data_IF_337130410839
#
_entry.id   IF_337130410839
#
_cell.length_a   1.000
_cell.length_b   1.000
_cell.length_c   1.000
_cell.angle_alpha   90.00
_cell.angle_beta   90.00
_cell.angle_gamma   90.00
#
_symmetry.space_group_name_H-M   'P 1'
#
loop_
_entity.id
_entity.type
_entity.pdbx_description
1 polymer ?
#
# COMPACT_ATOMS: atom_id res chain seq x y z
N UNK A 1 -20.99 -9.28 -15.92
CA UNK A 1 -20.07 -9.71 -14.87
C UNK A 1 -18.72 -11.11 -15.39
N UNK A 2 -17.79 -9.96 -14.73
CA UNK A 2 -16.38 -11.07 -15.58
C UNK A 2 -16.16 -11.94 -14.48
N UNK A 3 -16.31 -13.20 -15.22
CA UNK A 3 -15.90 -14.34 -14.35
C UNK A 3 -14.19 -14.84 -14.85
N UNK A 4 -13.16 -14.21 -13.48
CA UNK A 4 -11.92 -14.86 -13.69
C UNK A 4 -12.10 -16.26 -13.39
N UNK A 5 -11.43 -16.82 -14.12
CA UNK A 5 -11.45 -18.34 -13.85
C UNK A 5 -10.11 -18.91 -13.41
N UNK A 6 -8.94 -18.52 -14.08
CA UNK A 6 -7.81 -18.82 -14.26
C UNK A 6 -6.45 -17.83 -13.87
N UNK A 7 -5.51 -18.02 -13.16
CA UNK A 7 -4.66 -17.33 -13.13
C UNK A 7 -3.92 -16.15 -13.99
N UNK A 8 -4.22 -16.85 -15.13
CA UNK A 8 -3.64 -16.15 -16.37
C UNK A 8 -4.96 -15.34 -16.85
N UNK A 9 -6.22 -15.30 -16.87
CA UNK A 9 -7.03 -14.64 -16.82
C UNK A 9 -6.97 -13.26 -15.88
N UNK A 10 -7.26 -13.68 -14.63
CA UNK A 10 -6.51 -12.57 -13.33
C UNK A 10 -5.58 -11.82 -13.90
N UNK A 11 -4.28 -12.02 -14.38
CA UNK A 11 -3.09 -11.44 -14.64
C UNK A 11 -3.46 -10.56 -15.44
N UNK A 12 -3.92 -10.97 -16.30
CA UNK A 12 -4.62 -10.32 -17.77
C UNK A 12 -5.65 -9.21 -17.16
N UNK A 13 -6.45 -9.41 -16.74
CA UNK A 13 -7.38 -8.72 -16.44
C UNK A 13 -6.87 -7.30 -15.24
N UNK A 14 -6.29 -7.80 -14.63
CA UNK A 14 -5.37 -6.85 -13.79
C UNK A 14 -4.46 -5.98 -14.83
N UNK A 15 -3.81 -6.37 -15.60
CA UNK A 15 -3.07 -5.79 -16.61
C UNK A 15 -3.98 -4.52 -17.44
N UNK A 16 -4.79 -5.04 -17.91
CA UNK A 16 -6.15 -4.23 -18.65
C UNK A 16 -6.77 -2.91 -17.72
N UNK A 17 -7.17 -3.86 -16.18
CA UNK A 17 -7.14 -2.66 -15.61
C UNK A 17 -6.04 -1.51 -15.32
N UNK A 18 -4.96 -1.72 -15.37
CA UNK A 18 -3.93 -0.58 -14.89
C UNK A 18 -3.76 0.05 -16.55
N UNK A 19 -3.94 -0.43 -17.34
CA UNK A 19 -4.06 -0.04 -18.83
C UNK A 19 -5.30 1.47 -19.32
N UNK A 20 -6.08 0.78 -18.57
CA UNK A 20 -7.27 1.83 -18.61
C UNK A 20 -7.27 2.66 -17.54
N UNK A 21 -6.96 2.75 -16.60
CA UNK A 21 -6.63 3.99 -15.53
C UNK A 21 -5.29 5.02 -15.57
N UNK A 22 -4.10 3.87 -15.60
CA UNK A 22 -2.67 4.96 -15.73
C UNK A 22 -2.18 5.48 -17.15
N UNK A 23 -2.73 6.70 -17.21
CA UNK A 23 -2.17 7.52 -18.50
C UNK A 23 -3.41 8.31 -19.38
N UNK A 24 -4.52 8.09 -18.61
CA UNK A 24 -5.88 7.98 -19.02
C UNK A 24 -6.40 9.41 -18.29
N UNK A 25 -6.59 11.01 -19.54
CA UNK A 25 -6.83 12.36 -18.94
C UNK A 25 -8.39 12.31 -18.06
N UNK A 26 -9.08 10.71 -17.89
CA UNK A 26 -10.22 11.16 -16.98
C UNK A 26 -10.38 10.87 -15.41
N UNK A 27 -8.83 10.36 -15.06
CA UNK A 27 -8.50 10.06 -13.80
C UNK A 27 -7.17 10.05 -13.65
N UNK A 28 -7.50 10.69 -12.33
CA UNK A 28 -5.91 11.59 -11.26
C UNK A 28 -6.00 12.70 -11.94
N UNK A 29 -4.71 13.46 -11.62
CA UNK A 29 -4.55 14.74 -11.87
C UNK A 29 -4.34 14.83 -13.19
N UNK A 30 -5.32 14.68 -14.14
CA UNK A 30 -5.42 14.76 -16.15
C UNK A 30 -4.25 13.74 -16.34
N UNK A 31 -4.58 12.43 -15.97
CA UNK A 31 -4.03 11.07 -16.01
C UNK A 31 -2.63 10.46 -15.21
N UNK A 32 -2.07 11.74 -14.44
CA UNK A 32 -0.95 11.18 -13.59
C UNK A 32 -1.30 11.03 -12.21
N UNK A 33 -0.46 10.25 -11.92
CA UNK A 33 -0.79 9.43 -10.32
C UNK A 33 0.55 9.71 -9.70
N UNK A 34 0.40 9.55 -8.54
CA UNK A 34 1.77 9.98 -7.43
C UNK A 34 2.51 8.36 -7.01
N UNK A 35 1.41 7.21 -6.78
CA UNK A 35 1.43 6.51 -6.01
C UNK A 35 0.50 5.08 -6.93
N UNK A 36 1.21 4.20 -7.29
CA UNK A 36 0.31 3.03 -7.48
C UNK A 36 0.06 2.21 -6.16
N UNK A 37 -0.97 1.97 -5.39
CA UNK A 37 -1.12 0.93 -4.13
C UNK A 37 -1.36 -0.02 -4.45
N UNK A 38 -1.02 -1.28 -4.22
CA UNK A 38 -1.35 -2.79 -4.20
C UNK A 38 -1.57 -3.53 -3.31
N UNK A 39 -2.85 -3.45 -2.93
CA UNK A 39 -3.09 -4.39 -1.78
C UNK A 39 -2.67 -5.65 -1.82
N UNK A 40 -1.58 -6.65 -1.73
CA UNK A 40 -1.39 -7.56 -1.83
C UNK A 40 -1.68 -8.84 -0.67
N UNK A 41 -2.49 -8.87 -0.11
CA UNK A 41 -3.10 -9.63 1.18
C UNK A 41 -3.62 -11.11 0.22
N UNK A 42 -3.07 -12.00 0.34
CA UNK A 42 -3.72 -12.72 0.35
C UNK A 42 -4.35 -13.57 1.64
N UNK A 43 -5.83 -13.25 1.51
CA UNK A 43 -6.56 -14.32 2.84
C UNK A 43 -5.48 -15.56 2.86
N UNK A 44 -5.77 -16.10 4.41
CA UNK A 44 -5.66 -17.15 4.70
C UNK A 44 -6.62 -18.21 3.90
N UNK A 45 -5.92 -19.13 3.65
CA UNK A 45 -6.19 -20.01 2.95
C UNK A 45 -7.10 -20.20 1.25
N UNK A 46 -6.48 -18.95 0.82
CA UNK A 46 -6.80 -18.48 -0.22
C UNK A 46 -5.33 -19.51 -1.52
N UNK A 47 -5.58 -20.04 -2.76
CA UNK A 47 -4.84 -20.57 -3.73
C UNK A 47 -4.03 -19.85 -3.63
N UNK A 48 -2.77 -20.79 -3.66
CA UNK A 48 -1.43 -19.88 -4.00
C UNK A 48 -1.18 -19.30 -5.82
N UNK A 49 -1.76 -18.07 -5.73
CA UNK A 49 -1.49 -17.24 -7.40
C UNK A 49 -0.49 -17.08 -7.75
N UNK A 50 -0.05 -17.08 -9.11
CA UNK A 50 1.13 -16.67 -9.30
C UNK A 50 1.03 -15.30 -10.28
N UNK A 51 0.98 -14.40 -9.86
CA UNK A 51 1.33 -12.91 -10.21
C UNK A 51 2.38 -12.74 -10.76
N UNK A 52 1.80 -11.83 -11.90
CA UNK A 52 2.77 -10.87 -13.05
C UNK A 52 3.23 -9.55 -12.92
N UNK A 53 3.84 -9.62 -11.60
CA UNK A 53 4.42 -8.20 -11.00
C UNK A 53 5.52 -7.60 -11.91
N UNK A 54 6.34 -8.31 -12.64
CA UNK A 54 7.40 -7.57 -13.61
C UNK A 54 6.17 -6.70 -14.86
N UNK A 55 5.85 -7.60 -15.27
CA UNK A 55 4.93 -6.97 -16.45
C UNK A 55 3.59 -5.73 -16.18
N UNK A 56 3.37 -6.08 -14.69
CA UNK A 56 2.58 -4.76 -14.01
C UNK A 56 3.44 -3.35 -13.67
N UNK A 57 4.63 -3.65 -12.81
CA UNK A 57 5.69 -2.93 -12.43
C UNK A 57 6.28 -2.24 -14.10
N UNK A 58 6.43 -2.73 -15.26
CA UNK A 58 6.89 -2.64 -16.37
C UNK A 58 6.08 -1.60 -17.16
N UNK A 59 4.56 -2.00 -16.98
CA UNK A 59 3.74 -1.21 -17.68
C UNK A 59 3.48 0.14 -16.49
N UNK A 60 2.98 -0.03 -15.25
CA UNK A 60 3.25 1.36 -14.31
C UNK A 60 4.11 2.31 -14.64
N UNK A 61 5.89 1.91 -14.87
CA UNK A 61 6.50 2.87 -15.48
C UNK A 61 6.49 3.62 -16.40
N UNK A 62 6.29 2.97 -17.56
CA UNK A 62 5.99 2.92 -18.68
C UNK A 62 4.99 4.21 -19.08
N UNK A 63 3.53 4.22 -18.00
CA UNK A 63 2.20 5.06 -18.21
C UNK A 63 2.99 6.30 -17.20
N UNK A 64 3.14 5.84 -15.95
CA UNK A 64 3.69 6.89 -15.34
C UNK A 64 5.02 7.37 -14.94
N UNK A 65 6.55 7.12 -15.19
CA UNK A 65 7.69 7.13 -15.37
C UNK A 65 8.15 6.69 -13.54
N UNK A 66 8.63 7.35 -13.13
CA UNK A 66 9.26 7.17 -11.81
C UNK A 66 7.85 7.66 -10.46
N UNK A 67 7.29 6.84 -10.78
CA UNK A 67 6.23 6.66 -9.30
C UNK A 67 6.25 5.95 -8.41
N UNK A 68 5.64 6.47 -7.13
CA UNK A 68 6.29 5.36 -5.77
C UNK A 68 4.94 4.22 -6.12
N UNK A 69 5.53 2.68 -5.75
CA UNK A 69 4.67 1.50 -5.43
C UNK A 69 4.93 1.18 -4.63
N UNK A 70 3.11 0.78 -3.93
CA UNK A 70 3.67 0.17 -2.87
C UNK A 70 2.61 -1.35 -3.04
N UNK A 71 3.83 -2.44 -2.38
CA UNK A 71 3.45 -3.39 -2.86
C UNK A 71 4.28 -4.27 -2.03
N UNK A 72 3.71 -5.88 -1.69
CA UNK A 72 4.37 -6.71 -1.32
C UNK A 72 5.76 -7.51 -1.96
N UNK A 73 5.90 -7.11 -2.53
CA UNK A 73 7.09 -7.31 -3.60
C UNK A 73 8.37 -5.97 -3.46
N UNK A 74 9.84 -6.27 -3.60
CA UNK A 74 10.56 -5.01 -3.60
C UNK A 74 10.01 -4.30 -4.56
N UNK A 75 9.85 -2.91 -4.30
CA UNK A 75 9.66 -1.49 -4.79
C UNK A 75 9.68 -0.57 -3.82
N UNK A 76 9.66 1.05 -4.19
CA UNK A 76 9.72 1.80 -3.97
C UNK A 76 9.64 2.14 -2.45
N UNK A 77 7.94 1.59 -2.22
CA UNK A 77 7.23 1.41 -0.94
C UNK A 77 6.74 0.65 -0.33
N UNK A 78 7.08 0.22 0.69
CA UNK A 78 7.13 -1.08 1.36
C UNK A 78 6.13 -0.75 2.64
N UNK A 79 5.02 -2.07 3.05
CA UNK A 79 4.29 -2.18 4.12
C UNK A 79 5.00 -2.75 5.42
N UNK A 80 4.69 -1.07 6.20
CA UNK A 80 6.16 -1.35 7.52
C UNK A 80 5.45 -2.06 8.19
N UNK A 81 4.43 -3.26 8.56
CA UNK A 81 4.49 -4.50 9.01
C UNK A 81 3.58 -4.08 10.36
N UNK A 82 2.56 -3.31 10.38
CA UNK A 82 1.43 -2.61 11.13
C UNK A 82 0.63 -1.75 10.97
N UNK A 83 -0.37 -1.91 10.73
CA UNK A 83 -1.77 -0.85 10.59
C UNK A 83 -1.79 0.11 11.71
N UNK A 84 -1.09 0.35 13.08
CA UNK A 84 -1.31 0.91 13.91
C UNK A 84 -0.21 2.66 14.14
N UNK A 85 0.28 2.86 13.12
CA UNK A 85 1.06 3.86 13.09
C UNK A 85 2.11 4.13 13.47
N UNK A 86 2.54 2.86 13.89
CA UNK A 86 3.88 3.26 14.93
C UNK A 86 5.09 2.50 13.95
N UNK A 87 5.88 3.10 13.23
CA UNK A 87 7.13 3.26 12.50
C UNK A 87 8.30 2.70 13.66
N UNK A 88 9.49 2.02 12.94
CA UNK A 88 10.94 1.42 14.26
C UNK A 88 11.40 3.21 14.16
N UNK A 89 12.12 2.50 15.60
CA UNK A 89 12.96 3.15 16.46
C UNK A 89 14.63 2.94 16.43
N UNK A 90 15.65 3.13 15.19
CA UNK A 90 15.31 3.69 14.14
C UNK A 90 14.30 3.66 12.98
N UNK A 91 14.25 4.07 12.26
CA UNK A 91 13.57 3.18 10.77
C UNK A 91 14.57 3.98 9.97
N UNK A 92 14.65 2.93 9.17
CA UNK A 92 15.46 2.69 7.23
C UNK A 92 14.72 2.53 6.40
N UNK A 93 14.93 3.68 5.32
CA UNK A 93 14.05 3.64 3.94
C UNK A 93 14.92 2.49 3.11
N UNK A 94 15.79 2.35 3.78
CA UNK A 94 16.27 1.13 2.82
C UNK A 94 16.52 -0.52 3.34
N UNK A 95 15.84 -1.27 2.22
CA UNK A 95 15.98 -3.13 2.83
C UNK A 95 16.78 -3.70 1.67
N UNK A 96 17.24 -4.81 2.16
CA UNK A 96 17.93 -6.26 1.63
C UNK A 96 16.79 -6.68 0.34
N UNK A 97 17.05 -6.32 -0.53
CA UNK A 97 15.59 -7.02 -2.02
C UNK A 97 15.56 -8.15 -1.96
N UNK A 98 16.69 -8.71 -1.39
CA UNK A 98 16.19 -10.82 -1.67
C UNK A 98 15.74 -11.19 -0.19
N UNK A 99 15.34 -10.17 1.02
CA UNK A 99 14.96 -10.24 2.17
C UNK A 99 13.03 -10.23 2.32
N UNK A 100 12.96 -9.39 1.03
CA UNK A 100 11.29 -8.87 0.56
C UNK A 100 10.32 -10.02 -0.11
N UNK A 101 10.16 -11.25 0.57
CA UNK A 101 9.75 -12.27 0.51
C UNK A 101 8.35 -12.38 1.00
N UNK A 102 7.37 -13.52 0.77
CA UNK A 102 6.17 -14.08 1.20
C UNK A 102 6.26 -14.24 2.67
N UNK A 103 7.45 -14.67 3.46
CA UNK A 103 7.88 -14.96 4.54
C UNK A 103 8.65 -14.00 5.55
N UNK A 104 8.73 -12.83 4.89
CA UNK A 104 8.99 -11.58 5.51
C UNK A 104 8.72 -11.17 7.09
N UNK A 105 9.59 -10.87 7.88
CA UNK A 105 9.44 -10.30 9.43
C UNK A 105 8.50 -8.95 9.74
N UNK A 106 7.27 -8.81 10.14
CA UNK A 106 6.83 -7.84 10.41
C UNK A 106 7.84 -6.44 11.04
N UNK A 107 9.02 -7.19 12.32
CA UNK A 107 9.58 -6.69 12.72
C UNK A 107 10.80 -5.58 11.33
N UNK A 108 10.93 -6.51 10.80
CA UNK A 108 12.26 -6.45 9.52
C UNK A 108 11.41 -4.82 8.86
N UNK A 109 10.31 -4.88 8.06
CA UNK A 109 9.41 -4.18 7.52
C UNK A 109 9.10 -2.85 8.05
N UNK A 110 9.35 -3.15 9.59
CA UNK A 110 9.23 -1.92 9.83
C UNK A 110 10.45 -1.04 10.79
N UNK A 111 11.49 -1.82 10.73
CA UNK A 111 12.58 -1.03 10.93
C UNK A 111 13.51 -0.97 9.84
N UNK A 112 13.29 -1.49 8.77
CA UNK A 112 14.32 -1.84 7.61
C UNK A 112 15.32 -2.39 7.62
N UNK A 113 16.69 -2.03 7.01
CA UNK A 113 17.57 -2.30 7.07
C UNK A 113 18.86 -1.23 7.18
N UNK A 114 19.96 -0.99 7.37
CA UNK A 114 21.03 0.00 7.59
C UNK A 114 21.64 -0.51 6.30
N UNK A 115 22.05 -1.47 6.27
CA UNK A 115 23.00 -2.22 5.31
C UNK A 115 21.78 -2.67 4.04
N UNK A 116 20.76 -2.26 3.63
CA UNK A 116 20.10 -2.21 2.52
C UNK A 116 20.72 -1.88 1.47
N UNK A 117 20.12 -2.49 -0.08
CA UNK A 117 20.65 -2.95 -1.37
C UNK A 117 19.43 -1.83 -2.17
N UNK A 118 18.40 -1.52 -1.55
CA UNK A 118 17.62 -1.05 -2.19
C UNK A 118 16.60 -0.03 -1.54
N UNK A 119 16.48 1.36 -1.87
CA UNK A 119 15.52 1.97 -1.71
C UNK A 119 14.07 1.56 -0.98
N UNK A 120 13.14 1.89 -0.15
CA UNK A 120 12.28 1.37 -0.16
C UNK A 120 11.78 2.02 1.43
N UNK A 121 10.49 2.85 1.03
CA UNK A 121 10.05 3.55 2.05
C UNK A 121 8.96 3.39 2.74
N UNK A 122 9.21 2.95 4.12
CA UNK A 122 7.82 2.28 5.09
C UNK A 122 6.54 3.02 4.82
N UNK A 123 5.83 2.65 4.71
CA UNK A 123 4.74 3.27 4.97
C UNK A 123 2.87 2.35 5.77
N UNK A 124 2.74 2.83 6.41
CA UNK A 124 1.33 2.86 7.52
C UNK A 124 0.29 3.05 6.86
N UNK A 125 -0.74 2.42 6.49
CA UNK A 125 -2.45 2.36 6.39
C UNK A 125 -3.15 2.54 7.84
N UNK A 126 -3.63 3.59 7.78
CA UNK A 126 -4.23 3.85 9.31
C UNK A 126 -5.38 3.74 9.48
N UNK A 127 -6.74 3.01 9.81
CA UNK A 127 -8.22 3.65 9.82
C UNK A 127 -7.90 5.18 10.68
N UNK A 128 -8.88 6.13 10.67
CA UNK A 128 -9.57 6.69 11.95
C UNK A 128 -10.56 6.28 12.58
N UNK A 129 -10.95 4.71 12.39
CA UNK A 129 -12.09 4.25 12.51
C UNK A 129 -11.52 2.85 13.42
N UNK A 130 -12.25 1.93 13.98
CA UNK A 130 -12.21 0.29 13.79
C UNK A 130 -12.64 -0.01 12.62
N UNK A 131 -11.68 -1.00 12.07
CA UNK A 131 -11.76 -1.02 10.17
C UNK A 131 -11.85 0.04 9.60
N UNK A 132 -11.89 -0.24 8.70
CA UNK A 132 -11.66 0.30 7.01
C UNK A 132 -12.97 0.95 6.64
N UNK A 133 -14.38 0.57 6.84
CA UNK A 133 -15.21 1.08 6.28
C UNK A 133 -15.81 1.40 7.15
N UNK A 134 -17.31 2.92 6.98
CA UNK A 134 -17.47 3.55 7.97
C UNK A 134 -18.81 2.68 8.39
N UNK A 135 -19.09 2.12 9.78
CA UNK A 135 -20.28 2.02 11.06
C UNK A 135 -20.72 3.01 11.93
N UNK A 136 -22.36 3.24 11.72
CA UNK A 136 -22.81 4.21 12.33
C UNK A 136 -22.66 4.19 14.05
N UNK A 137 -22.58 3.03 14.50
CA UNK A 137 -21.86 2.57 15.74
C UNK A 137 -20.47 2.96 15.97
N UNK A 138 -19.79 3.26 15.47
CA UNK A 138 -18.35 3.45 15.78
C UNK A 138 -17.99 4.91 15.66
N UNK A 139 -17.06 5.18 16.88
CA UNK A 139 -15.97 7.01 16.55
C UNK A 139 -14.79 6.60 16.12
N UNK A 140 -14.61 7.91 15.67
CA UNK A 140 -13.29 8.14 15.24
C UNK A 140 -12.13 8.18 16.27
N UNK A 141 -10.88 7.70 16.46
CA UNK A 141 -10.08 7.81 16.83
C UNK A 141 -9.63 9.17 17.57
N UNK A 142 -9.30 9.41 18.92
CA UNK A 142 -9.32 10.64 19.90
C UNK A 142 -8.21 11.67 19.14
N UNK A 143 -8.39 12.61 19.24
CA UNK A 143 -7.14 13.41 18.61
C UNK A 143 -5.89 13.24 19.48
N UNK A 144 -5.47 13.04 20.44
CA UNK A 144 -4.72 12.28 21.03
C UNK A 144 -4.05 11.64 20.37
N UNK A 145 -4.55 10.45 20.00
CA UNK A 145 -4.70 8.68 19.76
C UNK A 145 -3.99 9.11 18.15
N UNK A 146 -5.23 10.39 17.35
CA UNK A 146 -4.49 10.21 16.00
C UNK A 146 -3.12 11.41 15.97
N UNK A 147 -2.71 12.13 17.58
CA UNK A 147 -1.41 13.16 17.03
C UNK A 147 -0.74 11.89 18.07
N UNK A 148 -0.39 11.06 18.75
CA UNK A 148 0.00 9.74 19.09
C UNK A 148 0.65 9.06 17.60
N UNK A 149 -0.23 8.45 17.26
CA UNK A 149 -0.19 8.40 15.30
C UNK A 149 0.49 8.90 14.62
N UNK A 150 0.87 10.72 14.52
CA UNK A 150 1.68 11.28 13.83
C UNK A 150 2.86 11.47 13.95
N UNK A 151 3.00 11.37 15.55
CA UNK A 151 4.41 11.36 16.28
C UNK A 151 5.23 10.46 16.13
N UNK A 152 4.61 9.15 16.17
CA UNK A 152 5.65 8.08 15.99
C UNK A 152 5.62 7.17 14.59
N UNK A 153 4.74 7.94 13.40
CA UNK A 153 4.84 7.50 12.26
C UNK A 153 5.83 8.87 11.34
N UNK A 154 4.80 9.74 10.95
CA UNK A 154 5.46 10.66 10.38
C UNK A 154 6.71 11.53 10.95
N UNK A 155 6.41 11.77 12.37
CA UNK A 155 7.45 12.17 13.04
C UNK A 155 8.78 11.39 13.32
N UNK A 156 9.11 10.35 12.74
CA UNK A 156 10.36 9.17 12.27
C UNK A 156 10.38 9.37 10.98
N UNK A 157 9.80 10.05 10.23
CA UNK A 157 9.91 10.10 8.85
C UNK A 157 9.63 9.21 7.56
N UNK A 158 8.48 8.40 8.48
CA UNK A 158 7.63 7.75 7.37
C UNK A 158 6.30 8.31 7.01
N UNK A 159 5.54 8.19 5.62
CA UNK A 159 4.80 9.20 5.25
C UNK A 159 2.86 7.64 5.72
N UNK A 160 2.46 8.26 5.99
CA UNK A 160 0.75 8.44 6.45
C UNK A 160 -0.30 8.13 5.82
N UNK A 161 -0.48 6.95 5.31
CA UNK A 161 -2.25 6.67 4.56
C UNK A 161 -2.60 6.77 6.10
N UNK A 162 -3.81 7.50 5.35
CA UNK A 162 -4.99 8.18 6.66
C UNK A 162 -6.14 7.39 6.20
N UNK A 163 -6.69 6.09 6.13
CA UNK A 163 -7.92 5.88 5.98
C UNK A 163 -9.37 6.82 6.21
N UNK A 164 -9.83 7.56 5.66
CA UNK A 164 -11.43 8.60 6.74
C UNK A 164 -12.50 7.58 5.95
N UNK A 165 -12.97 6.56 6.12
CA UNK A 165 -14.45 6.30 5.88
C UNK A 165 -15.32 7.60 5.70
N UNK A 166 -16.03 7.35 4.44
CA UNK A 166 -16.84 8.29 4.16
C UNK A 166 -18.57 7.49 4.46
N UNK A 167 -19.50 8.34 4.98
CA UNK A 167 -20.62 7.98 5.70
C UNK A 167 -21.30 7.73 4.70
N UNK A 168 -23.40 7.51 4.89
CA UNK A 168 -23.79 7.26 3.95
C UNK A 168 -23.89 8.02 2.95
N UNK A 169 -24.30 9.40 3.04
CA UNK A 169 -24.01 10.78 2.31
C UNK A 169 -23.09 11.13 1.54
N UNK A 170 -21.95 10.70 1.65
CA UNK A 170 -20.59 10.74 1.25
C UNK A 170 -19.59 12.22 2.15
N UNK A 171 -19.84 12.27 3.23
CA UNK A 171 -19.48 13.26 3.82
C UNK A 171 -18.41 12.57 4.76
N UNK A 172 -16.93 13.34 5.22
CA UNK A 172 -16.12 12.15 6.22
C UNK A 172 -17.35 13.00 7.58
N UNK A 173 -17.43 11.82 8.20
CA UNK A 173 -17.81 12.07 9.34
C UNK A 173 -16.94 10.89 10.75
#
# INVERSE_FOLDING_TARGET
>A
NYHVNTEKEYNEYYLNQLKEILGNPKYGNNGKFIEVWMDGARGSGAQKVTYTFDKWFEYIKKAEGDIAIFSAQPTSVRWIGNERGIAGDPVWHKVKKAKITDDVKNDYLNHGDPEGDMYSVGEADVSIRSGWFYHDNQQPKSIKDLMDIYFKFVGRGTPLLLNIPPNKEGNFA
#
